data_IF_686954954408
#
_entry.id   IF_686954954408
#
_cell.length_a   1.000
_cell.length_b   1.000
_cell.length_c   1.000
_cell.angle_alpha   90.00
_cell.angle_beta   90.00
_cell.angle_gamma   90.00
#
_symmetry.space_group_name_H-M   'P 1'
#
loop_
_entity.id
_entity.type
_entity.pdbx_description
1 polymer ?
#
# COMPACT_ATOMS: atom_id res chain seq x y z
N UNK A 1 -12.88 31.64 -16.88
CA UNK A 1 -13.82 29.98 -17.90
C UNK A 1 -12.52 29.69 -17.92
N UNK A 2 -11.87 28.83 -17.10
CA UNK A 2 -11.52 27.30 -17.31
C UNK A 2 -11.28 26.44 -16.27
N UNK A 3 -11.99 25.38 -16.74
CA UNK A 3 -12.23 24.68 -15.72
C UNK A 3 -11.05 23.55 -15.11
N UNK A 4 -10.43 22.97 -14.24
CA UNK A 4 -9.21 22.49 -14.23
C UNK A 4 -9.87 21.15 -14.60
N UNK A 5 -9.10 20.49 -15.57
CA UNK A 5 -9.35 19.26 -16.01
C UNK A 5 -9.54 18.06 -14.83
N UNK A 6 -10.68 17.59 -13.94
CA UNK A 6 -10.14 16.48 -13.17
C UNK A 6 -9.92 15.25 -14.75
N UNK A 7 -8.89 14.45 -14.39
CA UNK A 7 -8.92 13.53 -14.83
C UNK A 7 -9.95 12.45 -14.54
N UNK A 8 -10.76 12.45 -15.07
CA UNK A 8 -12.11 11.55 -15.25
C UNK A 8 -11.20 10.34 -15.37
N UNK A 9 -10.83 9.72 -13.96
CA UNK A 9 -10.66 7.63 -14.59
C UNK A 9 -12.04 7.55 -15.14
N UNK A 10 -11.54 6.79 -15.99
CA UNK A 10 -12.68 6.28 -17.00
C UNK A 10 -13.52 4.97 -16.18
N UNK A 11 -14.93 5.46 -16.04
CA UNK A 11 -15.64 4.18 -15.07
C UNK A 11 -15.26 3.23 -15.01
N UNK A 12 -15.12 2.45 -13.71
CA UNK A 12 -15.12 1.31 -13.32
C UNK A 12 -16.01 0.24 -13.54
N UNK A 13 -15.97 -0.27 -14.78
CA UNK A 13 -16.53 -1.10 -15.54
C UNK A 13 -16.90 -2.46 -14.32
N UNK A 14 -18.48 -2.25 -14.05
CA UNK A 14 -18.73 -3.57 -12.81
C UNK A 14 -18.38 -4.69 -12.99
N UNK A 15 -18.25 -5.66 -12.26
CA UNK A 15 -17.71 -7.03 -12.37
C UNK A 15 -19.40 -7.58 -12.49
N UNK A 16 -19.58 -8.45 -13.31
CA UNK A 16 -20.93 -9.39 -14.03
C UNK A 16 -20.65 -10.69 -13.13
N UNK A 17 -22.17 -11.27 -12.33
CA UNK A 17 -22.50 -12.21 -11.86
C UNK A 17 -23.38 -12.44 -10.47
N UNK A 18 -23.35 -13.69 -9.70
CA UNK A 18 -24.28 -13.41 -8.11
C UNK A 18 -23.45 -12.54 -7.28
N UNK A 19 -24.38 -12.37 -6.59
CA UNK A 19 -23.88 -11.66 -4.93
C UNK A 19 -22.58 -12.50 -4.43
N UNK A 20 -22.78 -13.99 -4.12
CA UNK A 20 -22.46 -14.95 -4.02
C UNK A 20 -20.54 -15.11 -5.08
N UNK A 21 -20.94 -15.01 -6.39
CA UNK A 21 -19.91 -15.02 -7.00
C UNK A 21 -18.48 -14.00 -7.26
N UNK A 22 -19.45 -12.75 -6.64
CA UNK A 22 -18.50 -11.83 -6.69
C UNK A 22 -17.72 -11.88 -5.06
N UNK A 23 -18.03 -11.85 -4.27
CA UNK A 23 -17.68 -12.08 -3.27
C UNK A 23 -16.75 -13.34 -2.77
N UNK A 24 -17.18 -14.36 -3.60
CA UNK A 24 -15.85 -15.46 -3.76
C UNK A 24 -14.99 -15.08 -4.85
N UNK A 25 -15.02 -14.17 -6.02
CA UNK A 25 -13.69 -13.66 -6.79
C UNK A 25 -13.12 -12.61 -5.75
N UNK A 26 -13.78 -11.72 -4.50
CA UNK A 26 -13.25 -10.49 -3.79
C UNK A 26 -12.15 -11.63 -2.88
N UNK A 27 -12.77 -12.75 -2.44
CA UNK A 27 -11.51 -13.54 -1.39
C UNK A 27 -10.54 -14.12 -2.32
N UNK A 28 -10.70 -14.32 -3.51
CA UNK A 28 -9.51 -15.02 -4.67
C UNK A 28 -8.75 -13.28 -4.47
N UNK A 29 -9.24 -12.36 -4.92
CA UNK A 29 -8.41 -10.89 -4.93
C UNK A 29 -7.59 -10.74 -3.65
N UNK A 30 -8.07 -11.11 -2.62
CA UNK A 30 -7.28 -10.80 -1.08
C UNK A 30 -6.31 -11.91 -1.09
N UNK A 31 -6.28 -13.00 -1.32
CA UNK A 31 -5.47 -14.64 -1.02
C UNK A 31 -4.94 -13.95 -1.83
N UNK A 32 -4.39 -13.38 -3.05
CA UNK A 32 -3.41 -13.32 -4.07
C UNK A 32 -2.81 -11.59 -3.63
N UNK A 33 -3.46 -10.69 -3.23
CA UNK A 33 -3.08 -10.10 -2.39
C UNK A 33 -1.92 -9.68 -1.01
N UNK A 34 -2.69 -11.19 -0.22
CA UNK A 34 -1.50 -11.46 0.55
C UNK A 34 -0.25 -11.87 0.49
N UNK A 35 -0.44 -12.52 -0.93
CA UNK A 35 0.60 -13.55 -1.72
C UNK A 35 1.74 -13.10 -1.86
N UNK A 36 1.39 -11.60 -2.08
CA UNK A 36 1.45 -10.48 -2.99
C UNK A 36 2.77 -9.67 -1.59
N UNK A 37 2.04 -9.04 -0.95
CA UNK A 37 3.14 -8.85 0.28
C UNK A 37 3.58 -9.90 0.55
N UNK A 38 3.79 -10.99 1.45
CA UNK A 38 4.34 -12.03 1.61
C UNK A 38 5.86 -12.22 0.70
N UNK A 39 5.84 -12.07 -0.55
CA UNK A 39 6.65 -12.16 -1.92
C UNK A 39 7.44 -10.91 -1.56
N UNK A 40 6.95 -9.91 -1.23
CA UNK A 40 7.45 -8.46 -1.25
C UNK A 40 8.38 -8.27 -0.47
N UNK A 41 7.81 -8.37 1.00
CA UNK A 41 8.18 -8.35 2.51
C UNK A 41 9.36 -9.49 2.33
N UNK A 42 9.43 -10.67 2.09
CA UNK A 42 10.42 -11.87 1.71
C UNK A 42 11.94 -10.78 0.99
N UNK A 43 11.37 -10.63 -0.02
CA UNK A 43 12.22 -9.66 -1.03
C UNK A 43 12.88 -8.64 -0.17
N UNK A 44 12.28 -7.77 0.65
CA UNK A 44 13.04 -6.57 1.49
C UNK A 44 13.78 -7.61 2.18
N UNK A 45 13.30 -8.45 3.15
CA UNK A 45 14.27 -9.38 4.19
C UNK A 45 15.34 -9.57 3.59
N UNK A 46 15.48 -10.37 2.42
CA UNK A 46 16.19 -10.74 1.71
C UNK A 46 17.73 -9.99 1.15
N UNK A 47 16.94 -8.29 0.65
CA UNK A 47 17.81 -7.32 0.40
C UNK A 47 18.78 -6.90 1.68
N UNK A 48 17.63 -6.83 2.68
CA UNK A 48 18.55 -6.29 3.83
C UNK A 48 19.93 -7.60 4.66
N UNK A 49 19.33 -8.24 4.39
CA UNK A 49 20.16 -9.78 4.69
C UNK A 49 21.62 -9.60 3.64
N UNK A 50 21.41 -8.74 2.56
CA UNK A 50 22.34 -8.83 1.58
C UNK A 50 22.29 -9.93 1.05
N UNK A 51 21.53 -11.16 1.09
CA UNK A 51 21.17 -12.22 -0.09
C UNK A 51 20.72 -11.89 -1.34
N UNK A 52 20.28 -10.49 -1.88
CA UNK A 52 19.48 -10.62 -2.83
C UNK A 52 20.07 -9.05 -3.23
N UNK A 53 19.66 -8.68 -4.21
CA UNK A 53 20.30 -7.69 -4.79
C UNK A 53 19.35 -6.45 -3.89
N UNK A 54 19.77 -4.79 -4.38
CA UNK A 54 19.00 -4.06 -4.29
C UNK A 54 18.12 -3.75 -5.53
N UNK A 55 18.61 -3.83 -7.00
CA UNK A 55 18.05 -4.38 -8.62
C UNK A 55 17.00 -5.26 -8.27
N UNK A 56 16.99 -6.26 -7.68
CA UNK A 56 16.36 -7.32 -7.48
C UNK A 56 15.00 -7.29 -6.92
N UNK A 57 15.26 -6.53 -5.81
CA UNK A 57 14.16 -6.16 -4.77
C UNK A 57 13.06 -4.53 -5.28
N UNK A 58 14.06 -4.20 -6.38
CA UNK A 58 13.24 -2.58 -6.96
C UNK A 58 12.53 -3.50 -8.30
N UNK A 59 13.14 -4.60 -8.88
CA UNK A 59 12.11 -4.97 -9.66
C UNK A 59 10.66 -5.84 -9.06
N UNK A 60 11.12 -6.71 -8.00
CA UNK A 60 10.16 -6.97 -7.32
C UNK A 60 8.85 -5.98 -6.53
N UNK A 61 9.53 -4.39 -6.17
CA UNK A 61 8.39 -3.12 -5.60
C UNK A 61 7.78 -3.13 -7.11
N UNK A 62 8.10 -3.36 -8.33
CA UNK A 62 7.59 -2.77 -9.42
C UNK A 62 6.51 -4.06 -9.55
N UNK A 63 7.04 -5.03 -9.74
CA UNK A 63 6.00 -6.15 -9.70
C UNK A 63 4.99 -6.06 -9.12
N UNK A 64 5.12 -6.19 -7.40
CA UNK A 64 4.22 -5.77 -6.39
C UNK A 64 3.02 -4.43 -6.66
N UNK A 65 3.66 -3.73 -7.50
CA UNK A 65 3.12 -2.06 -7.24
C UNK A 65 1.53 -3.13 -8.55
N UNK A 66 2.52 -2.95 -9.67
CA UNK A 66 1.12 -3.86 -10.52
C UNK A 66 0.08 -4.73 -10.21
N UNK A 67 0.73 -5.77 -9.86
CA UNK A 67 -0.08 -6.22 -9.01
C UNK A 67 -1.46 -6.11 -7.90
N UNK A 68 -0.78 -4.76 -7.26
CA UNK A 68 -1.65 -4.40 -6.23
C UNK A 68 -3.29 -3.68 -7.33
N UNK A 69 -2.19 -2.60 -8.22
CA UNK A 69 -3.35 -2.30 -9.01
C UNK A 69 -4.72 -2.67 -9.88
N UNK A 70 -3.72 -4.01 -10.46
CA UNK A 70 -4.91 -5.03 -10.68
C UNK A 70 -5.49 -5.70 -9.83
N UNK A 71 -5.40 -5.90 -8.66
CA UNK A 71 -6.19 -6.21 -7.65
C UNK A 71 -7.37 -5.55 -7.52
N UNK A 72 -6.77 -4.09 -6.98
CA UNK A 72 -7.55 -2.95 -6.76
C UNK A 72 -8.40 -2.78 -8.03
N UNK A 73 -8.36 -2.70 -8.69
CA UNK A 73 -9.29 -2.49 -10.11
C UNK A 73 -10.58 -3.09 -10.25
N UNK A 74 -9.77 -4.43 -9.87
CA UNK A 74 -10.72 -5.91 -9.88
C UNK A 74 -11.79 -5.29 -8.69
N UNK A 75 -11.59 -5.35 -7.76
CA UNK A 75 -11.89 -5.34 -6.13
C UNK A 75 -13.13 -4.04 -6.92
N UNK A 76 -12.99 -2.90 -7.43
CA UNK A 76 -13.61 -1.73 -7.46
C UNK A 76 -14.65 -2.06 -8.43
N UNK A 77 -14.49 -3.35 -9.43
CA UNK A 77 -15.56 -3.22 -10.05
C UNK A 77 -16.56 -4.70 -9.51
N UNK A 78 -15.62 -5.30 -8.79
CA UNK A 78 -16.89 -5.88 -7.81
C UNK A 78 -17.37 -5.26 -6.66
N UNK A 79 -17.16 -4.27 -6.11
CA UNK A 79 -17.87 -2.98 -5.41
C UNK A 79 -19.14 -2.48 -6.23
N UNK A 80 -18.66 -2.22 -7.48
CA UNK A 80 -20.01 -1.93 -8.35
C UNK A 80 -20.92 -2.74 -8.82
N UNK A 81 -20.28 -3.92 -8.82
CA UNK A 81 -21.54 -5.02 -9.21
C UNK A 81 -22.48 -5.16 -7.95
N UNK A 82 -21.67 -5.32 -6.67
CA UNK A 82 -22.58 -5.64 -5.79
C UNK A 82 -23.70 -4.52 -5.37
N UNK A 83 -23.16 -3.26 -5.62
CA UNK A 83 -24.21 -2.61 -5.90
C UNK A 83 -25.25 -2.20 -6.69
N UNK A 84 -24.99 -2.63 -7.44
CA UNK A 84 -26.21 -3.06 -8.38
C UNK A 84 -26.87 -4.22 -7.84
N UNK A 85 -26.67 -4.86 -7.59
CA UNK A 85 -27.56 -6.12 -7.16
C UNK A 85 -28.12 -6.07 -5.75
N UNK A 86 -27.83 -4.15 -5.26
CA UNK A 86 -28.40 -4.22 -3.96
C UNK A 86 -28.01 -4.70 -2.48
N UNK A 87 -26.46 -5.35 -3.20
CA UNK A 87 -25.61 -5.51 -2.14
C UNK A 87 -25.08 -4.78 -1.17
N UNK A 88 -25.94 -3.61 -0.68
CA UNK A 88 -25.03 -2.12 0.20
C UNK A 88 -24.12 -2.32 1.39
N UNK A 89 -24.61 -3.51 2.34
CA UNK A 89 -23.54 -3.97 3.33
C UNK A 89 -22.40 -4.21 2.72
N UNK A 90 -22.12 -5.21 1.87
CA UNK A 90 -21.36 -5.96 1.33
C UNK A 90 -20.35 -5.39 0.48
N UNK A 91 -21.21 -4.08 -0.26
CA UNK A 91 -20.22 -3.43 -0.94
C UNK A 91 -19.73 -2.05 0.14
N UNK A 92 -20.24 -2.30 1.14
CA UNK A 92 -19.13 -0.82 2.16
C UNK A 92 -18.13 -1.96 2.68
N UNK A 93 -18.33 -3.41 2.97
CA UNK A 93 -17.56 -3.76 3.68
C UNK A 93 -16.06 -3.62 2.66
N UNK A 94 -16.10 -4.18 1.37
CA UNK A 94 -15.33 -4.34 0.31
C UNK A 94 -14.88 -2.66 -0.05
N UNK A 95 -15.47 -1.85 0.73
CA UNK A 95 -14.62 -0.30 0.03
C UNK A 95 -13.52 0.18 1.57
N UNK A 96 -14.56 -0.81 2.82
CA UNK A 96 -13.50 -0.68 4.05
C UNK A 96 -12.15 -1.19 4.06
N UNK A 97 -12.48 -2.35 3.70
CA UNK A 97 -11.41 -3.55 3.18
C UNK A 97 -10.54 -2.49 2.14
N UNK A 98 -10.64 -1.89 0.91
CA UNK A 98 -9.42 -1.33 -0.06
C UNK A 98 -9.01 -0.05 0.43
N UNK A 99 -9.57 0.70 1.34
CA UNK A 99 -9.60 1.91 2.40
C UNK A 99 -8.16 1.43 2.78
N UNK A 100 -8.47 0.44 4.14
CA UNK A 100 -7.36 0.06 4.91
C UNK A 100 -6.25 -0.81 4.15
N UNK A 101 -6.45 -1.56 2.98
CA UNK A 101 -5.36 -2.40 2.44
C UNK A 101 -4.09 -1.02 1.33
N UNK A 102 -5.11 0.21 1.18
CA UNK A 102 -4.17 1.36 0.51
C UNK A 102 -3.38 2.14 1.93
N UNK A 103 -4.01 2.14 3.32
CA UNK A 103 -3.34 2.30 4.85
C UNK A 103 -2.12 1.62 4.68
N UNK A 104 -2.38 0.07 4.89
CA UNK A 104 -1.17 -0.85 5.01
C UNK A 104 -0.64 -1.21 3.98
N UNK A 105 -0.51 -0.75 2.55
CA UNK A 105 0.36 -0.57 1.87
C UNK A 105 1.27 0.61 1.67
N UNK A 106 0.68 1.49 1.89
CA UNK A 106 1.54 2.95 2.42
C UNK A 106 2.05 2.74 3.75
N UNK A 107 2.10 2.60 4.67
CA UNK A 107 2.48 2.09 5.78
C UNK A 107 3.52 0.99 5.59
N UNK A 108 3.28 -0.27 4.57
CA UNK A 108 4.40 -0.90 4.97
C UNK A 108 5.55 -0.42 4.35
N UNK A 109 5.14 0.36 2.99
CA UNK A 109 6.27 0.95 2.17
C UNK A 109 7.11 2.12 3.01
N UNK A 110 6.01 2.85 3.53
CA UNK A 110 7.18 3.79 4.95
C UNK A 110 8.03 3.36 5.84
N UNK A 111 7.77 2.26 6.87
CA UNK A 111 8.31 1.32 7.48
C UNK A 111 9.81 0.60 6.10
N UNK A 112 9.38 -0.10 5.73
CA UNK A 112 10.17 -0.22 4.71
C UNK A 112 11.46 0.74 4.61
N UNK A 113 11.59 1.93 3.82
CA UNK A 113 11.80 3.12 3.77
C UNK A 113 12.46 3.49 4.84
N UNK A 114 12.25 3.79 5.68
CA UNK A 114 12.73 4.01 7.31
C UNK A 114 13.87 3.16 7.86
N UNK A 115 12.94 1.94 7.84
CA UNK A 115 14.34 0.89 8.34
C UNK A 115 15.04 0.80 7.28
N UNK A 116 15.01 0.87 6.02
CA UNK A 116 16.07 0.64 5.26
C UNK A 116 17.44 1.75 5.52
N UNK A 117 16.66 3.38 5.26
CA UNK A 117 17.47 4.04 5.80
C UNK A 117 18.40 3.84 6.83
N UNK A 118 17.90 3.87 8.28
CA UNK A 118 18.87 3.73 9.31
C UNK A 118 19.57 2.13 9.14
N UNK A 119 19.26 0.85 8.75
CA UNK A 119 20.10 0.25 8.38
C UNK A 119 21.72 0.38 7.84
N UNK A 120 21.56 1.44 6.64
CA UNK A 120 22.38 2.16 6.22
C UNK A 120 22.82 3.20 7.09
N UNK A 121 22.96 3.18 8.40
CA UNK A 121 23.21 4.70 9.25
C UNK A 121 23.36 5.62 8.01
N UNK A 122 22.30 6.02 7.86
CA UNK A 122 21.98 7.29 6.88
C UNK A 122 21.83 8.56 7.55
N UNK A 123 21.52 8.77 8.82
CA UNK A 123 21.93 9.82 9.90
C UNK A 123 23.27 9.88 10.64
N UNK A 124 23.41 11.59 10.67
CA UNK A 124 24.42 11.61 11.76
C UNK A 124 24.40 10.93 12.86
N UNK A 125 23.76 11.01 14.18
CA UNK A 125 23.44 10.66 15.29
C UNK A 125 23.46 9.04 14.94
N UNK A 126 23.39 8.51 13.85
CA UNK A 126 23.61 6.58 14.51
C UNK A 126 25.29 6.20 14.41
N UNK A 127 25.76 7.32 14.15
CA UNK A 127 27.20 6.48 13.14
C UNK A 127 28.42 7.15 14.57
N UNK A 128 27.64 7.75 15.63
CA UNK A 128 28.44 8.08 17.07
C UNK A 128 30.01 9.37 17.07
N UNK A 129 29.48 10.02 17.47
CA UNK A 129 30.21 11.61 17.23
C UNK A 129 31.70 11.73 17.01
N UNK A 130 31.94 11.72 15.60
CA UNK A 130 33.28 12.10 15.32
C UNK A 130 33.75 11.84 13.86
N UNK A 131 32.39 12.80 13.18
CA UNK A 131 32.92 13.35 11.66
C UNK A 131 31.28 14.33 11.87
N UNK A 132 30.94 15.23 12.34
CA UNK A 132 30.72 16.76 11.57
C UNK A 132 31.68 16.79 10.42
N UNK A 133 30.54 17.58 8.91
CA UNK A 133 30.94 17.82 8.49
C UNK A 133 31.49 17.07 7.15
N UNK A 134 31.05 16.16 6.35
CA UNK A 134 30.86 15.39 4.95
C UNK A 134 29.49 15.85 4.56
N UNK A 135 28.95 17.03 3.58
CA UNK A 135 28.11 17.01 3.14
C UNK A 135 27.75 15.79 2.54
N UNK A 136 27.57 14.15 2.77
CA UNK A 136 27.15 13.38 1.87
C UNK A 136 25.57 13.42 1.75
N UNK A 137 25.13 13.84 1.18
CA UNK A 137 23.95 14.19 0.30
C UNK A 137 23.63 12.30 -0.32
N UNK A 138 23.14 11.98 0.67
CA UNK A 138 22.81 10.09 0.01
C UNK A 138 21.29 10.81 0.05
N UNK A 139 21.26 9.97 -1.77
CA UNK A 139 19.49 9.87 -2.27
C UNK A 139 18.66 8.93 -2.03
N UNK A 140 18.10 9.48 -0.79
CA UNK A 140 16.91 8.36 -0.01
C UNK A 140 15.89 7.91 -0.92
N UNK A 141 16.18 8.19 -2.20
CA UNK A 141 15.61 7.93 -3.41
C UNK A 141 15.81 6.45 -3.83
N UNK A 142 14.55 5.33 -3.40
CA UNK A 142 14.34 4.44 -4.27
C UNK A 142 13.95 5.04 -5.94
N UNK A 143 15.21 3.80 -6.62
CA UNK A 143 15.18 4.16 -8.15
C UNK A 143 13.90 3.93 -8.91
N UNK A 144 12.38 3.28 -7.98
CA UNK A 144 10.91 3.12 -8.50
C UNK A 144 10.59 4.83 -8.44
N UNK A 145 11.20 6.15 -7.69
CA UNK A 145 10.41 7.40 -7.22
C UNK A 145 10.62 8.10 -8.84
N UNK A 146 9.14 8.71 -9.23
CA UNK A 146 9.54 9.08 -10.65
C UNK A 146 10.67 10.30 -10.42
N UNK A 147 10.88 10.41 -11.91
CA UNK A 147 12.58 10.89 -12.17
C UNK A 147 11.73 12.73 -12.76
N UNK A 148 10.81 12.26 -13.44
CA UNK A 148 10.51 13.66 -14.46
C UNK A 148 9.05 14.18 -13.82
N UNK A 149 8.96 15.39 -14.32
CA UNK A 149 7.95 16.26 -14.31
C UNK A 149 6.84 16.34 -12.77
N UNK A 150 7.35 16.70 -11.49
CA UNK A 150 6.45 17.02 -10.48
C UNK A 150 6.26 18.42 -9.98
N UNK A 151 5.47 18.89 -10.12
CA UNK A 151 5.11 20.00 -9.52
C UNK A 151 5.67 20.42 -7.54
N UNK A 152 6.57 20.83 -7.04
CA UNK A 152 7.13 20.71 -5.67
C UNK A 152 5.77 21.02 -4.94
N UNK A 153 5.02 21.67 -5.29
CA UNK A 153 3.83 21.89 -4.30
C UNK A 153 2.27 21.00 -3.90
N UNK A 154 2.87 20.05 -4.98
CA UNK A 154 1.65 18.69 -5.37
C UNK A 154 2.19 17.40 -4.47
N UNK A 155 3.97 16.93 -4.42
CA UNK A 155 4.50 15.95 -4.52
C UNK A 155 4.27 15.93 -2.61
N UNK A 156 3.10 14.87 -2.67
CA UNK A 156 2.95 14.36 -0.93
C UNK A 156 4.63 13.34 -1.10
N UNK A 157 4.77 12.95 0.28
CA UNK A 157 5.94 12.19 0.59
C UNK A 157 6.46 11.01 -0.16
N UNK A 158 7.40 11.03 -0.32
CA UNK A 158 7.85 9.79 -1.64
C UNK A 158 8.14 10.40 -3.20
N UNK A 159 7.85 12.07 -3.03
CA UNK A 159 8.12 12.19 -4.65
C UNK A 159 9.88 12.13 -4.86
N UNK A 160 10.86 12.44 -5.88
CA UNK A 160 11.94 12.31 -6.15
C UNK A 160 12.81 13.85 -6.53
N UNK A 161 11.50 14.95 -6.32
CA UNK A 161 11.36 16.62 -6.79
C UNK A 161 11.42 16.89 -5.06
N UNK A 162 11.00 16.24 -4.28
CA UNK A 162 11.51 16.77 -2.34
C UNK A 162 12.83 17.21 -2.08
N UNK A 163 13.01 18.36 -2.35
CA UNK A 163 14.15 19.18 -1.44
C UNK A 163 14.60 18.37 -0.22
N UNK A 164 15.65 17.78 0.31
CA UNK A 164 16.59 17.35 1.20
C UNK A 164 15.86 18.45 2.59
N UNK A 165 15.11 17.65 3.27
CA UNK A 165 14.43 18.39 4.39
C UNK A 165 15.94 18.14 5.67
N UNK A 166 15.66 18.37 6.77
CA UNK A 166 16.68 18.58 7.86
C UNK A 166 17.06 17.06 8.27
N UNK A 167 17.97 16.57 8.05
CA UNK A 167 18.02 15.40 8.95
C UNK A 167 17.47 15.58 9.98
N UNK A 168 16.31 14.30 10.09
CA UNK A 168 15.45 13.50 11.11
C UNK A 168 16.65 13.47 12.38
N UNK A 169 15.84 14.08 13.52
CA UNK A 169 16.41 13.41 14.75
C UNK A 169 16.12 11.82 15.16
N UNK A 170 16.54 10.97 16.27
CA UNK A 170 16.55 10.08 16.57
C UNK A 170 14.84 10.10 17.03
N UNK A 171 14.62 10.95 17.92
CA UNK A 171 13.33 11.32 18.24
C UNK A 171 12.29 11.63 16.97
N UNK A 172 12.66 11.67 15.95
CA UNK A 172 11.54 11.94 14.78
C UNK A 172 11.55 10.50 14.29
N UNK A 173 12.82 9.79 13.76
CA UNK A 173 13.05 8.84 13.38
C UNK A 173 12.16 7.64 14.14
N UNK A 174 11.93 7.94 15.24
CA UNK A 174 11.32 6.37 16.25
C UNK A 174 10.07 7.06 16.24
N UNK A 175 9.29 7.63 16.94
CA UNK A 175 8.42 8.45 16.01
C UNK A 175 7.52 8.32 14.94
N UNK A 176 8.34 8.38 14.20
CA UNK A 176 7.67 7.59 12.58
C UNK A 176 7.46 6.47 12.56
N UNK A 177 8.58 5.93 12.66
CA UNK A 177 8.87 4.13 13.04
C UNK A 177 7.24 3.60 14.01
N UNK A 178 6.95 4.67 15.20
CA UNK A 178 5.84 4.12 16.07
C UNK A 178 4.47 3.84 15.07
N UNK A 179 4.79 5.12 14.97
CA UNK A 179 3.00 5.53 14.23
C UNK A 179 2.32 5.35 13.05
N UNK A 180 3.73 5.09 12.44
CA UNK A 180 3.92 4.36 11.11
C UNK A 180 3.24 2.51 11.39
N UNK A 181 3.68 1.99 12.46
CA UNK A 181 3.60 0.54 12.99
C UNK A 181 2.13 0.30 13.67
N UNK A 182 1.57 1.19 14.54
CA UNK A 182 0.63 1.24 14.96
C UNK A 182 -0.64 1.43 14.08
N UNK A 183 -0.60 2.13 12.89
CA UNK A 183 -1.43 2.78 12.01
C UNK A 183 -1.37 1.45 11.21
N UNK A 184 -0.54 0.85 10.92
CA UNK A 184 -0.20 -0.42 10.27
C UNK A 184 -1.43 -1.61 10.71
N UNK A 185 -0.62 -1.69 12.21
CA UNK A 185 -1.84 -2.90 13.21
C UNK A 185 -3.41 -2.26 13.17
N UNK A 186 -3.41 -1.04 12.88
CA UNK A 186 -4.79 -0.72 13.19
C UNK A 186 -5.69 -1.35 11.31
N UNK A 187 -5.01 -0.80 10.95
CA UNK A 187 -5.35 -1.45 9.27
C UNK A 187 -5.63 -2.95 9.37
N UNK A 188 -5.09 -3.54 9.49
CA UNK A 188 -5.05 -4.86 9.97
C UNK A 188 -5.74 -5.54 10.40
N UNK A 189 -6.12 -4.98 11.86
CA UNK A 189 -7.57 -4.99 12.02
C UNK A 189 -8.75 -4.81 11.92
N UNK A 190 -8.93 -3.48 11.02
CA UNK A 190 -9.66 -3.34 10.11
C UNK A 190 -10.43 -4.28 9.45
N UNK A 191 -9.12 -4.56 8.82
CA UNK A 191 -9.28 -5.29 7.60
C UNK A 191 -9.85 -6.96 7.62
N UNK A 192 -9.06 -7.49 8.84
CA UNK A 192 -9.35 -8.57 9.60
C UNK A 192 -11.50 -8.76 9.85
N UNK A 193 -11.55 -7.68 10.67
CA UNK A 193 -12.79 -7.63 11.32
C UNK A 193 -14.35 -7.49 10.03
N UNK A 194 -13.51 -6.48 9.03
CA UNK A 194 -14.60 -6.74 7.69
C UNK A 194 -14.70 -7.77 6.81
N UNK A 195 -13.49 -8.65 6.82
CA UNK A 195 -12.94 -10.05 5.95
C UNK A 195 -14.29 -10.55 6.71
N UNK A 196 -14.45 -10.82 8.37
CA UNK A 196 -15.20 -11.63 8.78
C UNK A 196 -16.48 -11.46 8.58
N UNK A 197 -16.98 -10.29 8.71
CA UNK A 197 -18.46 -9.77 8.14
C UNK A 197 -18.61 -10.55 6.48
N UNK A 198 -17.83 -9.93 5.74
CA UNK A 198 -18.24 -10.48 4.65
C UNK A 198 -17.98 -11.77 4.44
N UNK A 199 -17.67 -13.03 5.45
CA UNK A 199 -17.86 -14.62 5.57
C UNK A 199 -19.29 -14.45 5.72
N UNK A 200 -19.75 -14.08 6.61
CA UNK A 200 -20.99 -14.11 7.30
C UNK A 200 -22.08 -13.80 5.78
N UNK A 201 -21.85 -12.50 5.34
CA UNK A 201 -22.72 -12.56 3.99
C UNK A 201 -22.76 -13.32 3.01
N UNK A 202 -21.34 -14.01 2.74
CA UNK A 202 -20.76 -14.83 2.03
C UNK A 202 -21.83 -15.93 1.89
N UNK A 203 -21.72 -16.90 3.49
CA UNK A 203 -22.16 -17.59 3.91
C UNK A 203 -24.10 -17.63 3.61
N UNK A 204 -24.67 -16.50 4.01
CA UNK A 204 -26.27 -15.99 4.10
C UNK A 204 -26.53 -15.97 2.53
N UNK A 205 -25.72 -15.88 1.65
CA UNK A 205 -25.79 -16.10 0.21
C UNK A 205 -25.83 -17.54 -0.14
N UNK A 206 -25.05 -18.31 0.93
CA UNK A 206 -25.58 -19.94 0.64
C UNK A 206 -26.69 -20.73 0.54
N UNK A 207 -27.10 -19.94 1.92
CA UNK A 207 -27.77 -20.43 2.69
C UNK A 207 -29.61 -19.83 2.11
N UNK A 208 -29.39 -19.01 1.60
CA UNK A 208 -30.57 -17.75 0.80
C UNK A 208 -31.31 -18.43 -0.79
N UNK A 209 -30.14 -18.95 -1.26
CA UNK A 209 -29.75 -19.59 -2.56
C UNK A 209 -30.75 -21.21 -2.69
N UNK A 210 -31.31 -21.75 -1.89
CA UNK A 210 -32.06 -22.33 -1.90
C UNK A 210 -33.55 -22.96 -1.96
N UNK A 211 -34.56 -21.78 -2.17
CA UNK A 211 -35.63 -21.51 -2.55
C UNK A 211 -36.49 -20.73 -3.90
#
# INVERSE_FOLDING_TARGET
MTATGRVFSAPIEPASGSARALLESFFEQQRARSSSYERWNGAYASMLAGTTSEDAFVLETKRTTDDMRGYSEKILGIEEGLKRLDRTSAAMLVRVIQQNERVRLEMTAALQVLRRAAAREAWSWQRGGERAAAETTMNLKPSWARTEDCDPAACAIGCACAKDGPEPTEEEYSNAVGEATQTLERAFGEINDAIEELRYELEDEVDGGAN
#
